data_IF_873469607323
#
_entry.id   IF_873469607323
#
_cell.length_a   1.000
_cell.length_b   1.000
_cell.length_c   1.000
_cell.angle_alpha   90.00
_cell.angle_beta   90.00
_cell.angle_gamma   90.00
#
_symmetry.space_group_name_H-M   'P 1'
#
loop_
_entity.id
_entity.type
_entity.pdbx_description
1 polymer ?
#
# COMPACT_ATOMS: atom_id res chain seq x y z
N UNK A 1 10.61 -16.54 42.07
CA UNK A 1 10.69 -15.40 41.20
C UNK A 1 10.85 -15.67 39.63
N UNK A 2 10.67 -15.86 38.37
CA UNK A 2 11.09 -16.42 37.20
C UNK A 2 12.28 -15.15 36.71
N UNK A 3 13.77 -15.44 37.25
CA UNK A 3 14.25 -14.23 36.20
C UNK A 3 14.11 -13.95 34.48
N UNK A 4 13.38 -13.24 34.20
CA UNK A 4 13.49 -12.86 32.75
C UNK A 4 15.06 -12.05 32.09
N UNK A 5 15.26 -12.88 30.76
CA UNK A 5 16.33 -12.52 30.26
C UNK A 5 15.96 -11.55 29.11
N UNK A 6 16.55 -10.49 29.05
CA UNK A 6 16.42 -9.26 27.64
C UNK A 6 17.74 -9.84 26.95
N UNK A 7 17.40 -10.24 25.97
CA UNK A 7 18.20 -10.91 24.72
C UNK A 7 18.22 -9.76 23.23
N UNK A 8 18.76 -8.73 23.40
CA UNK A 8 19.18 -7.66 22.21
C UNK A 8 19.82 -8.73 20.87
N UNK A 9 18.63 -8.37 19.79
CA UNK A 9 19.47 -9.01 18.66
C UNK A 9 19.37 -7.81 17.33
N UNK A 10 20.38 -8.05 16.59
CA UNK A 10 20.52 -6.99 15.60
C UNK A 10 19.65 -7.89 14.61
N UNK A 11 18.84 -6.46 13.62
CA UNK A 11 18.18 -6.43 12.41
C UNK A 11 18.80 -5.49 11.47
N UNK A 12 18.65 -5.70 10.47
CA UNK A 12 19.54 -5.44 9.11
C UNK A 12 18.38 -4.57 8.20
N UNK A 13 18.02 -3.33 8.57
CA UNK A 13 16.67 -2.81 7.99
C UNK A 13 17.38 -2.48 6.56
N UNK A 14 16.24 -2.59 5.37
CA UNK A 14 16.59 -2.54 4.11
C UNK A 14 16.70 -0.60 3.51
N UNK A 15 17.69 -0.40 3.83
CA UNK A 15 17.81 1.20 3.40
C UNK A 15 16.51 1.39 2.00
N UNK A 16 16.49 0.43 0.85
CA UNK A 16 16.00 1.12 0.00
C UNK A 16 14.10 0.84 -0.45
N UNK A 17 13.74 1.12 0.97
CA UNK A 17 12.11 0.79 1.54
C UNK A 17 11.45 2.09 1.24
N UNK A 18 10.28 1.28 0.10
CA UNK A 18 9.33 2.71 -0.35
C UNK A 18 8.44 3.09 0.74
N UNK A 19 8.40 4.31 1.24
CA UNK A 19 7.50 4.66 2.64
C UNK A 19 5.87 5.24 2.24
N UNK A 20 5.18 4.67 2.73
CA UNK A 20 3.60 5.58 2.40
C UNK A 20 3.62 6.82 2.50
N UNK A 21 3.36 7.36 1.33
CA UNK A 21 3.09 8.67 1.25
C UNK A 21 2.12 9.06 2.62
N UNK A 22 2.99 9.89 3.47
CA UNK A 22 1.83 10.66 4.74
C UNK A 22 1.33 11.78 4.01
N UNK A 23 -0.14 11.76 4.29
CA UNK A 23 -0.93 12.89 3.63
C UNK A 23 -1.78 13.21 4.78
N UNK A 24 -1.98 14.29 4.68
CA UNK A 24 -3.09 15.51 6.15
C UNK A 24 -4.45 15.02 6.10
N UNK A 25 -4.87 14.71 7.06
CA UNK A 25 -5.91 13.85 7.43
C UNK A 25 -6.85 14.84 6.85
N UNK A 26 -7.25 15.99 6.61
CA UNK A 26 -8.04 17.18 5.82
C UNK A 26 -8.23 16.85 4.57
N UNK A 27 -6.98 16.26 3.74
CA UNK A 27 -6.83 15.93 2.76
C UNK A 27 -7.56 14.77 2.26
N UNK A 28 -7.00 13.71 3.19
CA UNK A 28 -7.67 12.19 2.88
C UNK A 28 -9.26 12.13 3.73
N UNK A 29 -9.67 13.19 4.11
CA UNK A 29 -11.15 13.46 4.21
C UNK A 29 -11.91 13.90 3.28
N UNK A 30 -11.06 15.07 2.09
CA UNK A 30 -11.50 16.01 1.21
C UNK A 30 -11.18 14.44 -0.36
N UNK A 31 -10.00 14.26 -0.25
CA UNK A 31 -10.52 12.71 -0.91
C UNK A 31 -11.42 11.91 -0.39
N UNK A 32 -11.97 11.30 0.37
CA UNK A 32 -12.70 10.45 0.19
C UNK A 32 -14.22 11.22 -0.22
N UNK A 33 -14.54 12.24 0.82
CA UNK A 33 -15.80 12.95 0.04
C UNK A 33 -16.11 12.90 -1.05
N UNK A 34 -14.92 13.37 -1.92
CA UNK A 34 -14.64 13.76 -3.65
C UNK A 34 -15.28 12.49 -4.12
N UNK A 35 -14.50 11.12 -3.64
CA UNK A 35 -14.53 9.98 -4.05
C UNK A 35 -15.94 9.36 -3.99
N UNK A 36 -16.60 9.66 -2.77
CA UNK A 36 -18.35 8.96 -2.10
C UNK A 36 -18.98 9.58 -3.34
N UNK A 37 -18.61 11.20 -3.69
CA UNK A 37 -19.93 11.90 -4.60
C UNK A 37 -19.60 11.34 -6.41
N UNK A 38 -18.84 11.14 -6.68
CA UNK A 38 -18.10 10.89 -8.23
C UNK A 38 -18.29 9.62 -8.23
N UNK A 39 -18.69 8.82 -7.41
CA UNK A 39 -18.46 7.32 -7.58
C UNK A 39 -19.79 6.88 -7.99
N UNK A 40 -20.14 6.08 -9.04
CA UNK A 40 -21.15 5.38 -9.67
C UNK A 40 -21.73 4.60 -8.35
N UNK A 41 -23.17 4.64 -8.53
CA UNK A 41 -23.77 4.17 -8.20
C UNK A 41 -23.78 2.48 -7.94
N UNK A 42 -24.22 1.70 -7.12
CA UNK A 42 -24.19 0.24 -6.99
C UNK A 42 -25.72 -0.20 -8.02
N UNK A 43 -24.98 -1.13 -9.03
CA UNK A 43 -25.50 -1.31 -10.10
C UNK A 43 -24.97 -1.18 -11.91
N UNK A 44 -23.92 -0.29 -11.79
CA UNK A 44 -23.17 0.23 -13.09
C UNK A 44 -22.04 -0.63 -13.44
N UNK A 45 -21.77 -1.10 -14.42
CA UNK A 45 -20.30 -1.64 -14.73
C UNK A 45 -18.95 -0.45 -14.37
N UNK A 46 -18.24 -0.46 -13.60
CA UNK A 46 -17.40 0.04 -12.67
C UNK A 46 -16.19 0.29 -13.95
N UNK A 47 -15.89 -0.91 -14.50
CA UNK A 47 -14.76 -0.91 -16.00
C UNK A 47 -14.92 0.37 -16.94
N UNK A 48 -16.02 0.82 -17.12
CA UNK A 48 -17.40 1.86 -18.17
C UNK A 48 -16.38 3.21 -17.69
N UNK A 49 -16.61 2.99 -16.43
CA UNK A 49 -15.51 4.23 -15.34
C UNK A 49 -14.42 4.52 -15.19
N UNK A 50 -13.55 3.85 -15.95
CA UNK A 50 -12.17 3.52 -15.80
C UNK A 50 -11.97 3.45 -14.57
N UNK A 51 -12.71 2.49 -13.70
CA UNK A 51 -12.33 2.32 -12.28
C UNK A 51 -11.92 0.91 -12.14
N UNK A 52 -11.19 0.38 -11.44
CA UNK A 52 -10.53 -1.02 -10.98
C UNK A 52 -11.23 -1.30 -9.28
N UNK A 53 -11.80 -2.21 -8.70
CA UNK A 53 -11.53 -2.01 -7.34
C UNK A 53 -11.74 -3.89 -7.26
N UNK A 54 -10.75 -3.79 -5.48
CA UNK A 54 -10.43 -4.68 -5.30
C UNK A 54 -8.59 -5.19 -5.65
N UNK A 55 -8.18 -6.00 -4.31
CA UNK A 55 -7.01 -5.75 -3.93
C UNK A 55 -6.44 -6.31 -4.95
N UNK A 56 -7.00 -7.82 -5.42
CA UNK A 56 -6.60 -8.49 -6.72
C UNK A 56 -6.65 -7.95 -7.91
N UNK A 57 -7.29 -7.36 -8.24
CA UNK A 57 -7.77 -6.72 -9.34
C UNK A 57 -6.59 -5.71 -9.75
N UNK A 58 -6.52 -4.60 -8.32
CA UNK A 58 -5.22 -4.17 -8.70
C UNK A 58 -3.68 -4.19 -8.65
N UNK A 59 -3.28 -5.20 -7.85
CA UNK A 59 -2.22 -5.81 -8.22
C UNK A 59 -2.12 -6.35 -9.55
N UNK A 60 -3.15 -7.42 -10.39
CA UNK A 60 -3.01 -7.80 -11.70
C UNK A 60 -3.21 -6.29 -12.53
N UNK A 61 -3.56 -5.55 -12.14
CA UNK A 61 -3.45 -4.27 -13.33
C UNK A 61 -1.96 -3.88 -13.11
N UNK A 62 -1.26 -3.55 -11.84
CA UNK A 62 -0.28 -3.03 -11.94
C UNK A 62 0.89 -4.20 -12.15
N UNK A 63 0.89 -5.09 -12.02
CA UNK A 63 1.65 -6.26 -12.64
C UNK A 63 1.89 -6.03 -14.28
N UNK A 64 0.41 -6.15 -14.97
CA UNK A 64 0.14 -6.33 -16.45
C UNK A 64 1.14 -5.22 -16.76
N UNK A 65 0.93 -3.76 -16.53
CA UNK A 65 1.72 -2.28 -16.12
C UNK A 65 3.02 -2.09 -16.46
N UNK A 66 3.77 -3.48 -15.02
CA UNK A 66 5.13 -3.74 -15.39
C UNK A 66 5.35 -4.56 -16.75
N UNK A 67 4.87 -5.44 -16.70
CA UNK A 67 5.08 -6.37 -17.49
C UNK A 67 5.26 -6.28 -19.33
N UNK A 68 4.18 -5.21 -19.35
CA UNK A 68 3.84 -5.05 -21.06
C UNK A 68 3.43 -3.55 -21.11
N UNK A 69 4.55 -2.45 -20.34
CA UNK A 69 4.54 -1.25 -20.48
C UNK A 69 4.27 -0.12 -22.17
N UNK A 70 3.73 -1.07 -22.95
CA UNK A 70 3.30 -0.75 -24.39
C UNK A 70 2.05 -0.76 -24.77
N UNK A 71 1.33 -1.94 -23.89
CA UNK A 71 -0.24 -2.27 -24.21
C UNK A 71 -0.65 -2.20 -22.77
N UNK A 72 -0.95 -1.54 -21.52
CA UNK A 72 -1.51 -1.11 -20.18
C UNK A 72 -1.12 0.29 -20.27
N UNK A 73 -1.86 0.88 -19.91
CA UNK A 73 -1.94 2.33 -19.33
C UNK A 73 -1.71 2.31 -17.76
N UNK A 74 -0.74 3.10 -17.63
CA UNK A 74 -0.63 3.15 -15.75
C UNK A 74 -1.53 3.77 -15.38
N UNK A 75 -2.40 3.55 -14.15
CA UNK A 75 -3.55 4.28 -13.37
C UNK A 75 -2.89 5.65 -12.91
N UNK A 76 -3.75 6.64 -12.62
CA UNK A 76 -3.05 8.10 -12.40
C UNK A 76 -2.87 8.06 -10.94
N UNK A 77 -4.04 7.12 -9.85
CA UNK A 77 -4.14 7.03 -8.82
C UNK A 77 -4.22 5.65 -8.21
N UNK A 78 -4.03 5.01 -7.32
CA UNK A 78 -4.55 3.99 -6.44
C UNK A 78 -4.64 4.58 -5.02
N UNK A 79 -6.05 4.18 -4.40
CA UNK A 79 -6.45 4.42 -3.53
C UNK A 79 -6.58 3.10 -2.79
N UNK A 80 -6.15 3.25 -1.40
CA UNK A 80 -5.71 2.03 -0.72
C UNK A 80 -6.56 2.18 0.85
N UNK A 81 -7.55 1.46 1.01
CA UNK A 81 -8.61 1.62 1.62
C UNK A 81 -8.70 0.88 3.46
N UNK A 82 -7.48 0.47 3.56
CA UNK A 82 -6.74 -0.69 4.76
C UNK A 82 -5.92 0.29 5.57
N UNK A 83 -5.47 -0.33 6.72
CA UNK A 83 -4.24 0.62 7.32
C UNK A 83 -2.81 0.19 6.44
N UNK A 84 -2.06 1.21 6.12
CA UNK A 84 -0.81 0.86 5.65
C UNK A 84 -0.04 -0.24 6.15
N UNK A 85 -0.32 -0.25 7.55
CA UNK A 85 0.34 -1.40 8.25
C UNK A 85 -0.27 -2.89 8.44
N UNK A 86 -1.02 -3.08 7.21
CA UNK A 86 -1.90 -4.08 6.96
C UNK A 86 -0.85 -5.09 5.77
N UNK A 87 -0.32 -6.33 6.32
CA UNK A 87 0.53 -7.27 5.56
C UNK A 87 0.19 -7.25 3.94
N UNK A 88 -1.31 -6.81 3.67
CA UNK A 88 -2.07 -7.49 2.63
C UNK A 88 -1.53 -6.14 1.43
N UNK A 89 -1.01 -4.90 2.11
CA UNK A 89 -0.80 -3.70 1.40
C UNK A 89 0.40 -3.14 1.62
N UNK A 90 0.72 -4.01 2.58
CA UNK A 90 2.33 -3.09 2.79
C UNK A 90 3.47 -3.13 1.53
N UNK A 91 3.13 -3.83 0.88
CA UNK A 91 4.25 -3.87 -0.25
C UNK A 91 3.77 -3.10 -1.94
N UNK A 92 2.38 -2.13 -1.60
CA UNK A 92 2.11 -1.00 -2.50
C UNK A 92 2.83 -0.19 -3.18
N UNK A 93 3.33 0.18 -1.91
CA UNK A 93 4.63 1.64 -2.52
C UNK A 93 5.58 0.88 -3.37
N UNK A 94 6.25 0.35 -3.12
CA UNK A 94 7.02 -0.99 -3.95
C UNK A 94 6.32 -0.97 -5.30
N UNK A 95 5.55 -2.01 -4.83
CA UNK A 95 4.92 -2.18 -6.44
C UNK A 95 4.35 -1.04 -7.49
N UNK A 96 3.90 -0.04 -6.63
CA UNK A 96 3.56 1.23 -7.69
C UNK A 96 5.22 1.76 -8.22
N UNK A 97 5.82 1.99 -7.01
CA UNK A 97 7.69 2.16 -7.34
C UNK A 97 7.68 1.64 -8.42
N UNK A 98 7.94 0.36 -9.21
CA UNK A 98 8.52 -0.57 -10.12
C UNK A 98 7.05 -0.01 -10.55
N UNK A 99 6.32 0.26 -11.13
CA UNK A 99 5.17 0.11 -11.85
C UNK A 99 5.62 1.65 -12.64
N UNK A 100 5.59 2.40 -11.96
CA UNK A 100 6.14 3.56 -11.99
C UNK A 100 7.68 4.18 -13.27
N UNK A 101 8.71 2.87 -12.36
CA UNK A 101 9.62 2.67 -13.07
C UNK A 101 9.63 2.21 -14.95
N UNK A 102 8.81 1.36 -14.86
CA UNK A 102 8.72 0.53 -15.93
C UNK A 102 7.78 1.01 -17.17
N UNK A 103 7.20 2.03 -16.09
CA UNK A 103 5.89 3.19 -17.17
C UNK A 103 6.76 3.69 -18.39
N UNK A 104 6.13 3.69 -19.73
CA UNK A 104 6.41 4.70 -20.66
C UNK A 104 5.63 5.96 -21.12
N UNK A 105 4.92 5.81 -20.03
CA UNK A 105 3.81 6.87 -20.08
C UNK A 105 4.39 7.98 -19.03
N UNK A 106 3.92 9.55 -19.84
CA UNK A 106 4.96 10.86 -18.73
C UNK A 106 3.90 10.86 -17.58
N UNK A 107 2.63 10.07 -17.78
CA UNK A 107 2.27 10.01 -16.07
C UNK A 107 2.81 9.49 -15.06
N UNK A 108 3.22 9.75 -13.82
CA UNK A 108 3.27 8.37 -12.75
C UNK A 108 2.14 8.43 -12.01
N UNK A 109 1.93 6.96 -11.31
CA UNK A 109 0.86 6.88 -10.77
C UNK A 109 1.29 7.25 -9.12
N UNK A 110 -0.29 7.45 -8.52
CA UNK A 110 0.07 8.01 -7.13
C UNK A 110 -0.01 6.77 -6.17
N UNK A 111 -0.06 6.95 -5.38
CA UNK A 111 -0.59 6.09 -4.28
C UNK A 111 -1.25 6.91 -2.77
N UNK A 112 -2.20 6.81 -2.26
CA UNK A 112 -2.57 7.49 -1.48
C UNK A 112 -3.60 6.66 -0.22
N UNK A 113 -3.33 6.52 1.09
CA UNK A 113 -4.05 5.57 1.48
C UNK A 113 -5.19 6.67 2.68
N UNK A 114 -6.46 6.18 2.38
CA UNK A 114 -8.01 6.65 2.79
C UNK A 114 -8.06 5.97 4.26
N UNK A 115 -7.54 4.68 4.76
CA UNK A 115 -7.67 4.06 5.67
C UNK A 115 -9.34 3.47 6.00
N UNK A 116 -9.23 3.03 7.17
CA UNK A 116 -10.84 2.20 7.28
C UNK A 116 -11.62 2.69 7.26
N UNK A 117 -12.12 3.86 7.96
CA UNK A 117 -12.83 5.25 7.51
C UNK A 117 -13.60 5.07 6.34
N UNK A 118 -12.89 5.96 5.75
CA UNK A 118 -13.51 5.61 4.07
C UNK A 118 -14.19 4.69 3.32
N UNK A 119 -13.72 3.23 3.47
CA UNK A 119 -13.50 1.71 3.49
C UNK A 119 -15.49 1.86 3.32
N UNK A 120 -15.91 2.03 4.73
CA UNK A 120 -17.51 1.84 5.06
C UNK A 120 -18.09 3.00 3.83
N UNK A 121 -17.62 3.89 3.58
CA UNK A 121 -18.89 5.12 2.95
C UNK A 121 -18.58 4.33 1.58
N UNK A 122 -17.42 4.40 1.04
CA UNK A 122 -17.11 4.11 -0.46
C UNK A 122 -17.98 2.27 -0.63
N UNK A 123 -17.56 2.01 0.24
CA UNK A 123 -18.22 0.27 -0.15
C UNK A 123 -19.33 0.06 -0.04
N UNK A 124 -20.53 1.13 0.50
CA UNK A 124 -21.76 1.43 0.68
C UNK A 124 -22.10 2.03 -0.58
N UNK A 125 -21.52 2.87 -0.65
CA UNK A 125 -21.65 3.78 -2.35
C UNK A 125 -21.69 2.52 -3.43
N UNK A 126 -20.75 1.92 -3.70
CA UNK A 126 -20.68 0.78 -4.27
C UNK A 126 -21.46 -0.24 -4.40
N UNK A 127 -21.97 -0.79 -3.43
CA UNK A 127 -22.96 -1.74 -3.03
C UNK A 127 -22.28 -2.94 -2.84
N UNK A 128 -21.21 -2.54 -2.70
CA UNK A 128 -19.85 -3.66 -1.93
C UNK A 128 -19.67 -4.21 -0.77
N UNK A 129 -19.75 -5.33 -0.20
CA UNK A 129 -19.71 -6.15 0.46
C UNK A 129 -18.03 -5.20 1.47
N UNK A 130 -17.08 -5.21 0.91
CA UNK A 130 -15.81 -4.65 1.30
C UNK A 130 -15.13 -4.23 0.06
N UNK A 131 -14.76 -3.08 -0.24
CA UNK A 131 -13.76 -2.09 -0.95
C UNK A 131 -12.46 -1.81 -0.01
N UNK A 132 -11.20 -2.69 -0.98
CA UNK A 132 -9.93 -2.47 -0.07
C UNK A 132 -8.95 -1.84 -0.81
N UNK A 133 -9.08 -1.91 -2.32
CA UNK A 133 -7.94 -0.89 -3.17
C UNK A 133 -9.33 -0.52 -3.94
N UNK A 134 -8.48 0.67 -4.74
CA UNK A 134 -9.63 1.34 -6.20
C UNK A 134 -8.51 2.38 -6.63
N UNK A 135 -8.45 1.68 -7.92
CA UNK A 135 -7.41 2.78 -8.86
C UNK A 135 -7.98 3.36 -10.12
N UNK A 136 -7.98 4.43 -10.53
CA UNK A 136 -8.49 4.97 -11.50
C UNK A 136 -7.72 5.16 -12.75
N UNK A 137 -8.13 5.02 -13.98
CA UNK A 137 -7.39 5.28 -15.21
C UNK A 137 -7.10 7.04 -15.26
N UNK A 138 -5.94 7.17 -16.27
CA UNK A 138 -5.63 8.60 -16.56
C UNK A 138 -7.22 9.28 -17.21
N UNK A 139 -7.75 8.20 -18.23
CA UNK A 139 -9.18 8.53 -18.70
C UNK A 139 -10.44 8.80 -17.81
N UNK A 140 -10.38 8.09 -16.67
CA UNK A 140 -11.66 8.57 -16.10
C UNK A 140 -12.18 9.62 -15.49
N UNK A 141 -13.68 9.90 -15.71
CA UNK A 141 -14.45 11.59 -15.45
C UNK A 141 -14.15 11.39 -14.14
N UNK A 142 -13.70 10.62 -13.12
CA UNK A 142 -13.90 10.83 -12.04
C UNK A 142 -12.11 11.64 -11.41
N UNK A 143 -11.49 11.18 -12.32
CA UNK A 143 -10.09 12.25 -12.28
C UNK A 143 -10.49 13.53 -11.81
N UNK A 144 -11.21 14.22 -12.30
CA UNK A 144 -11.62 15.43 -12.98
C UNK A 144 -11.81 16.07 -11.13
N UNK A 145 -12.44 15.27 -10.59
CA UNK A 145 -12.73 15.52 -9.49
C UNK A 145 -12.13 15.65 -8.16
N UNK A 146 -10.79 14.27 -8.32
CA UNK A 146 -9.92 14.11 -7.56
C UNK A 146 -8.74 14.86 -7.46
N UNK A 147 -8.21 14.97 -9.03
CA UNK A 147 -6.85 15.35 -9.33
C UNK A 147 -6.37 17.04 -8.71
N UNK A 148 -7.76 18.16 -8.40
CA UNK A 148 -7.50 19.12 -7.53
C UNK A 148 -6.38 19.10 -6.16
N UNK A 149 -7.23 17.77 -5.68
CA UNK A 149 -6.77 17.29 -3.99
C UNK A 149 -5.49 16.41 -4.19
N UNK A 150 -4.93 15.89 -5.27
CA UNK A 150 -3.64 15.12 -6.06
C UNK A 150 -2.61 16.38 -5.24
N UNK A 151 -2.49 17.27 -5.99
CA UNK A 151 -1.59 18.38 -6.37
C UNK A 151 -0.90 18.09 -5.24
N UNK A 152 0.24 18.11 -5.35
CA UNK A 152 1.52 17.87 -4.34
C UNK A 152 2.10 16.54 -3.62
N UNK A 153 1.13 15.69 -3.93
CA UNK A 153 1.13 13.97 -3.31
C UNK A 153 2.90 13.72 -4.32
N UNK A 154 3.72 13.40 -3.59
CA UNK A 154 4.77 12.93 -4.29
C UNK A 154 4.95 11.25 -4.89
N UNK A 155 4.49 11.02 -6.21
CA UNK A 155 4.74 9.67 -6.42
C UNK A 155 5.88 8.58 -5.90
N UNK A 156 5.62 7.39 -5.75
CA UNK A 156 6.63 6.24 -5.01
C UNK A 156 7.63 6.20 -6.29
N UNK A 157 8.83 6.12 -6.01
CA UNK A 157 9.90 5.87 -6.78
C UNK A 157 10.55 4.97 -6.83
N UNK A 158 10.81 4.05 -7.73
CA UNK A 158 11.53 2.69 -7.62
C UNK A 158 13.65 3.37 -7.17
N UNK A 159 14.38 3.98 -6.15
CA UNK A 159 15.66 4.41 -6.65
C UNK A 159 16.25 3.48 -6.79
N UNK A 160 16.08 1.82 -6.51
CA UNK A 160 17.07 0.83 -6.67
C UNK A 160 17.24 0.50 -8.29
N UNK A 161 15.97 0.20 -8.93
CA UNK A 161 15.93 0.74 -10.19
C UNK A 161 17.08 1.63 -11.78
N UNK A 162 16.87 3.15 -10.29
CA UNK A 162 17.33 4.08 -11.02
C UNK A 162 19.16 4.01 -10.78
N UNK A 163 19.81 4.45 -11.94
CA UNK A 163 21.00 4.66 -11.66
C UNK A 163 21.47 5.48 -10.74
N UNK A 164 22.02 4.82 -9.41
CA UNK A 164 22.72 5.11 -8.22
C UNK A 164 23.47 6.55 -8.12
N UNK A 165 23.04 7.49 -7.81
CA UNK A 165 23.92 8.50 -7.60
C UNK A 165 24.90 8.80 -6.69
N UNK A 166 24.59 8.04 -5.52
CA UNK A 166 24.90 8.10 -3.91
C UNK A 166 24.86 6.78 -3.71
N UNK A 167 25.73 6.02 -2.99
CA UNK A 167 25.64 4.85 -2.18
C UNK A 167 24.72 4.91 -0.78
N UNK A 168 23.82 3.86 -0.87
CA UNK A 168 22.57 4.43 0.86
C UNK A 168 23.29 3.23 1.64
N UNK A 169 23.81 3.56 2.40
CA UNK A 169 24.65 3.11 3.77
C UNK A 169 23.74 2.45 4.39
N UNK A 170 23.84 1.10 4.72
CA UNK A 170 23.16 -0.04 5.38
C UNK A 170 23.21 0.65 6.95
N UNK A 171 21.86 0.28 7.32
CA UNK A 171 21.30 0.35 9.03
C UNK A 171 21.10 -0.48 9.82
N UNK A 172 21.31 -1.17 10.54
CA UNK A 172 21.54 -1.72 11.52
C UNK A 172 20.57 -1.66 12.82
N UNK A 173 19.49 -1.90 13.58
CA UNK A 173 18.18 -2.00 14.10
C UNK A 173 18.60 -2.97 15.02
N UNK A 174 18.77 -2.35 16.64
CA UNK A 174 18.39 -3.28 17.69
C UNK A 174 17.06 -3.16 18.58
N UNK A 175 16.41 -4.60 18.28
CA UNK A 175 15.43 -5.24 19.01
C UNK A 175 15.79 -6.27 20.28
N UNK A 176 15.11 -5.50 21.24
CA UNK A 176 15.39 -6.37 22.27
C UNK A 176 14.01 -7.55 22.61
N UNK A 177 14.39 -8.71 22.67
CA UNK A 177 13.31 -9.89 23.04
C UNK A 177 13.68 -9.98 24.33
N UNK A 178 12.48 -10.45 24.66
CA UNK A 178 12.58 -11.71 26.12
C UNK A 178 12.26 -12.84 26.03
N UNK A 179 13.06 -13.43 26.73
CA UNK A 179 12.91 -14.96 26.11
C UNK A 179 12.20 -15.44 27.81
N UNK A 180 10.85 -16.25 27.47
CA UNK A 180 10.17 -16.98 28.42
C UNK A 180 11.18 -18.23 28.61
N UNK A 181 11.33 -18.28 29.78
CA UNK A 181 12.14 -19.53 30.42
C UNK A 181 11.32 -21.31 29.93
N UNK A 182 12.58 -21.45 29.40
CA UNK A 182 12.45 -23.00 29.11
C UNK A 182 11.63 -23.97 29.97
N UNK A 183 10.07 -24.06 29.86
CA UNK A 183 9.97 -25.31 31.19
C UNK A 183 10.80 -26.43 31.34
N UNK A 184 11.18 -26.72 32.15
CA UNK A 184 12.03 -28.42 32.39
C UNK A 184 10.84 -29.50 32.44
N UNK A 185 10.69 -29.63 31.24
CA UNK A 185 10.13 -30.83 30.92
C UNK A 185 10.71 -32.30 31.27
N UNK A 186 10.62 -32.80 32.59
CA UNK A 186 11.59 -34.09 32.27
C UNK A 186 12.11 -34.57 33.75
N UNK A 187 11.58 -34.60 35.07
CA UNK A 187 12.81 -35.10 36.21
C UNK A 187 11.78 -36.71 36.14
N UNK A 188 12.69 -37.28 35.41
CA UNK A 188 12.43 -39.02 35.61
C UNK A 188 12.47 -39.26 37.37
N UNK A 189 11.71 -39.44 37.64
CA UNK A 189 11.40 -40.10 39.25
C UNK A 189 11.94 -41.59 38.64
N UNK A 190 13.34 -41.70 39.32
CA UNK A 190 13.38 -43.40 39.18
C UNK A 190 12.72 -43.83 40.81
N UNK A 191 12.20 -44.89 40.54
CA UNK A 191 12.08 -46.13 41.97
C UNK A 191 12.81 -46.84 41.75
N UNK A 192 13.79 -46.73 43.13
CA UNK A 192 13.48 -47.89 44.04
C UNK A 192 12.97 -48.51 45.15
#
# INVERSE_FOLDING_TARGET
MKKQQNKVKLILENPLNVPWVNIDVSIQEKLTQALIQSLPTAKEDYRKHGLTIGLNEVNMLLERCCQNPDQDSLPRVVFVLQSPESILVAHYPQLIANANFYSKNEGKCLLVCLGAEAQVGISKKLGLSRASAIAISNDSFILSQVNPLLNGISAPSASWLAQASSYEPTKVLRVTTTQGTKDKKGSKEGKN
#
